data_IF_535327009142
#
_entry.id   IF_535327009142
#
_cell.length_a   1.000
_cell.length_b   1.000
_cell.length_c   1.000
_cell.angle_alpha   90.00
_cell.angle_beta   90.00
_cell.angle_gamma   90.00
#
_symmetry.space_group_name_H-M   'P 1'
#
loop_
_entity.id
_entity.type
_entity.pdbx_description
1 polymer ?
#
# COMPACT_ATOMS: atom_id res chain seq x y z
N UNK A 1 22.35 2.11 16.11
CA UNK A 1 21.88 2.94 16.12
C UNK A 1 20.32 2.25 16.40
N UNK A 2 19.80 2.41 17.94
CA UNK A 2 19.02 1.50 18.05
C UNK A 2 17.56 2.79 17.91
N UNK A 3 16.74 2.42 17.19
CA UNK A 3 15.43 2.68 16.84
C UNK A 3 14.69 3.02 18.23
N UNK A 4 14.60 4.08 18.29
CA UNK A 4 13.72 4.79 20.09
C UNK A 4 12.25 4.23 19.62
N UNK A 5 11.92 3.35 21.12
CA UNK A 5 10.69 2.76 20.88
C UNK A 5 9.47 4.22 20.79
N UNK A 6 8.89 3.84 19.64
CA UNK A 6 7.94 4.91 19.66
C UNK A 6 6.41 4.10 19.98
N UNK A 7 5.64 4.63 20.45
CA UNK A 7 3.83 5.28 20.18
C UNK A 7 3.28 5.23 19.05
N UNK A 8 2.29 4.51 19.18
CA UNK A 8 1.50 3.92 17.76
C UNK A 8 0.41 4.13 18.16
N UNK A 9 -0.84 4.61 17.57
CA UNK A 9 -2.39 4.64 17.64
C UNK A 9 -2.79 3.97 16.35
N UNK A 10 -3.22 3.04 16.20
CA UNK A 10 -3.70 2.64 15.19
C UNK A 10 -5.35 2.31 15.13
N UNK A 11 -5.99 2.89 14.22
CA UNK A 11 -7.49 2.69 13.98
C UNK A 11 -7.86 1.24 14.02
N UNK A 12 -9.17 1.11 13.95
CA UNK A 12 -10.26 0.01 13.00
C UNK A 12 -9.44 -0.31 11.57
N UNK A 13 -9.97 0.54 10.89
CA UNK A 13 -9.92 0.15 9.33
C UNK A 13 -8.32 -0.22 8.70
N UNK A 14 -7.41 0.40 9.56
CA UNK A 14 -6.08 0.07 9.53
C UNK A 14 -5.42 -0.69 10.16
N UNK A 15 -6.27 -1.48 10.96
CA UNK A 15 -6.00 -2.56 11.99
C UNK A 15 -6.17 -4.10 10.96
N UNK A 16 -7.63 -3.80 10.91
CA UNK A 16 -8.54 -4.63 9.98
C UNK A 16 -7.75 -4.80 8.63
N UNK A 17 -7.21 -3.78 7.69
CA UNK A 17 -6.65 -4.41 6.62
C UNK A 17 -5.59 -4.59 6.76
N UNK A 18 -4.60 -4.69 7.72
CA UNK A 18 -3.24 -5.24 8.39
C UNK A 18 -2.37 -5.14 7.45
N UNK A 19 -2.80 -3.85 6.42
CA UNK A 19 -1.29 -3.83 5.57
C UNK A 19 -0.44 -2.52 6.52
N UNK A 20 -0.57 -2.08 7.61
CA UNK A 20 0.46 -1.55 9.03
C UNK A 20 1.27 -2.45 9.30
N UNK A 21 0.62 -3.46 9.95
CA UNK A 21 1.36 -4.70 10.69
C UNK A 21 2.40 -5.29 10.10
N UNK A 22 2.62 -5.49 8.46
CA UNK A 22 3.80 -5.92 7.89
C UNK A 22 4.91 -4.80 8.45
N UNK A 23 4.87 -4.01 8.52
CA UNK A 23 5.83 -2.55 9.33
C UNK A 23 6.31 -3.27 10.29
N UNK A 24 5.23 -3.99 11.22
CA UNK A 24 5.91 -4.17 12.93
C UNK A 24 6.82 -5.61 12.32
N UNK A 25 5.74 -6.64 11.40
CA UNK A 25 6.26 -7.77 11.46
C UNK A 25 7.90 -7.84 11.07
N UNK A 26 8.40 -7.17 9.69
CA UNK A 26 9.17 -6.93 9.19
C UNK A 26 10.57 -6.04 10.39
N UNK A 27 9.87 -5.58 11.24
CA UNK A 27 10.55 -4.82 12.48
C UNK A 27 11.10 -3.65 11.93
N UNK A 28 10.62 -2.89 11.27
CA UNK A 28 10.49 -1.50 10.90
C UNK A 28 10.01 -0.83 12.16
N UNK A 29 8.75 -0.99 12.57
CA UNK A 29 8.21 -0.62 13.64
C UNK A 29 8.43 -1.12 14.74
N UNK A 30 8.65 -0.59 15.88
CA UNK A 30 8.59 -1.25 17.33
C UNK A 30 7.94 -0.46 18.75
N UNK A 31 7.34 -1.05 19.49
CA UNK A 31 6.78 0.07 20.64
C UNK A 31 6.00 -0.41 21.03
N UNK A 32 5.19 0.48 21.53
CA UNK A 32 3.51 0.56 22.32
C UNK A 32 2.21 0.64 21.24
N UNK A 33 1.95 -0.21 21.29
CA UNK A 33 0.68 -0.08 19.84
C UNK A 33 -0.57 0.25 20.76
N UNK A 34 -1.58 1.10 20.62
CA UNK A 34 -2.73 1.37 20.93
C UNK A 34 -3.88 1.15 19.77
N UNK A 35 -4.46 -0.02 20.14
CA UNK A 35 -5.35 -0.76 19.31
C UNK A 35 -7.07 -0.43 19.72
N UNK A 36 -8.00 -0.33 18.89
CA UNK A 36 -9.13 -1.03 18.80
C UNK A 36 -9.64 -2.50 19.91
N UNK A 37 -10.56 -2.36 20.83
CA UNK A 37 -10.93 -3.48 21.45
C UNK A 37 -10.88 -4.62 20.59
N UNK A 38 -10.53 -6.12 21.41
CA UNK A 38 -10.76 -7.16 20.44
C UNK A 38 -12.25 -7.79 20.52
N UNK A 39 -12.53 -7.75 19.03
CA UNK A 39 -13.77 -8.54 18.48
C UNK A 39 -13.92 -9.28 17.09
N UNK A 40 -14.42 -9.93 16.33
CA UNK A 40 -14.33 -10.37 15.32
C UNK A 40 -13.41 -9.97 14.22
N UNK A 41 -13.54 -8.60 14.21
CA UNK A 41 -12.94 -8.15 12.76
C UNK A 41 -11.33 -7.70 13.07
N UNK A 42 -11.50 -7.37 14.41
CA UNK A 42 -10.02 -7.14 15.03
C UNK A 42 -8.73 -7.88 15.19
N UNK A 43 -9.96 -9.46 15.78
CA UNK A 43 -8.82 -10.66 16.22
C UNK A 43 -7.61 -10.89 15.27
N UNK A 44 -7.94 -10.66 14.41
CA UNK A 44 -6.93 -11.31 13.26
C UNK A 44 -5.56 -10.14 12.92
N UNK A 45 -5.70 -9.10 13.34
CA UNK A 45 -4.87 -7.83 12.85
C UNK A 45 -3.81 -7.73 14.69
N UNK A 46 -4.48 -7.98 15.69
CA UNK A 46 -4.23 -7.99 17.48
C UNK A 46 -3.52 -9.05 17.22
N UNK A 47 -4.01 -10.76 16.87
CA UNK A 47 -3.02 -11.99 16.88
C UNK A 47 -1.92 -11.72 16.09
N UNK A 48 -1.58 -10.96 15.08
CA UNK A 48 -0.36 -10.91 14.05
C UNK A 48 0.27 -9.73 14.88
N UNK A 49 -0.15 -9.14 15.53
CA UNK A 49 0.80 -7.89 16.30
C UNK A 49 0.97 -8.43 17.52
N UNK A 50 0.51 -9.43 18.65
CA UNK A 50 0.67 -9.97 19.36
C UNK A 50 1.38 -11.05 19.58
N UNK A 51 2.41 -11.22 18.30
CA UNK A 51 3.15 -12.37 17.33
C UNK A 51 4.38 -11.39 17.59
N UNK A 52 5.06 -10.42 17.18
CA UNK A 52 5.57 -9.32 16.99
C UNK A 52 6.44 -9.07 18.91
N UNK A 53 7.74 -9.82 18.94
CA UNK A 53 8.44 -9.71 20.60
C UNK A 53 8.59 -8.27 20.87
N UNK A 54 8.68 -7.15 20.02
CA UNK A 54 9.02 -5.68 20.43
C UNK A 54 7.80 -5.21 20.28
N UNK A 55 6.72 -5.56 20.37
CA UNK A 55 5.08 -4.92 20.34
C UNK A 55 4.97 -5.19 21.41
N UNK A 56 4.22 -3.92 22.33
CA UNK A 56 3.32 -3.82 23.33
C UNK A 56 1.93 -3.35 22.74
N UNK A 57 0.74 -4.04 22.98
CA UNK A 57 -0.48 -3.77 23.03
C UNK A 57 -1.30 -3.51 23.96
N UNK A 58 -1.81 -2.03 23.66
CA UNK A 58 -3.03 -1.50 25.29
C UNK A 58 -4.57 -1.29 23.85
N UNK A 59 -4.98 -1.73 24.67
CA UNK A 59 -6.96 -1.67 24.00
C UNK A 59 -7.61 -0.29 24.72
N UNK A 60 -7.71 0.44 23.61
CA UNK A 60 -8.54 1.55 23.99
C UNK A 60 -9.70 1.77 23.06
N UNK A 61 -10.44 2.45 23.45
CA UNK A 61 -12.09 2.27 22.39
C UNK A 61 -11.95 3.27 21.43
N UNK A 62 -12.74 2.55 20.42
CA UNK A 62 -13.12 3.03 18.77
C UNK A 62 -13.02 4.75 18.69
N UNK A 63 -12.18 4.68 17.56
CA UNK A 63 -12.33 6.05 17.47
C UNK A 63 -12.93 6.44 15.63
N UNK A 64 -14.54 6.91 16.67
CA UNK A 64 -15.44 7.22 16.06
C UNK A 64 -15.60 8.69 14.74
N UNK A 65 -14.16 9.41 15.41
CA UNK A 65 -14.50 11.00 15.26
C UNK A 65 -12.83 11.28 15.16
N UNK A 66 -12.79 12.27 14.42
CA UNK A 66 -11.47 12.96 14.50
C UNK A 66 -11.12 13.56 15.79
N UNK A 67 -12.15 14.36 16.33
CA UNK A 67 -11.96 14.27 17.59
C UNK A 67 -11.06 13.74 18.86
N UNK A 68 -11.62 12.09 18.72
CA UNK A 68 -11.60 11.15 19.50
C UNK A 68 -9.70 10.89 19.37
N UNK A 69 -9.80 11.02 17.71
CA UNK A 69 -8.30 10.71 17.42
C UNK A 69 -7.51 11.24 18.25
N UNK A 70 -7.54 12.40 17.96
CA UNK A 70 -6.85 13.78 18.30
C UNK A 70 -6.57 13.56 19.68
N UNK A 71 -7.70 13.54 20.64
CA UNK A 71 -7.18 13.35 22.42
C UNK A 71 -6.46 12.48 22.76
N UNK A 72 -6.84 10.75 21.90
CA UNK A 72 -6.06 9.92 22.37
C UNK A 72 -4.45 10.22 21.80
N UNK A 73 -4.29 10.46 20.48
CA UNK A 73 -3.34 10.40 19.98
C UNK A 73 -2.08 11.69 20.89
N UNK A 74 -2.76 13.00 21.35
CA UNK A 74 -1.69 13.63 21.94
C UNK A 74 -1.70 13.41 23.20
N UNK A 75 -2.70 12.27 24.07
CA UNK A 75 -2.78 12.08 25.54
C UNK A 75 -1.36 10.86 25.63
N UNK A 76 -1.13 9.82 24.31
CA UNK A 76 -0.51 9.18 24.03
C UNK A 76 0.79 8.99 23.67
N UNK A 77 1.06 10.86 22.99
CA UNK A 77 2.06 11.29 22.43
C UNK A 77 2.67 10.09 21.11
N UNK A 78 1.86 9.55 20.66
CA UNK A 78 1.63 8.34 19.15
C UNK A 78 1.96 9.14 17.84
N UNK A 79 2.13 8.10 16.88
CA UNK A 79 1.83 8.39 15.90
C UNK A 79 0.49 7.95 15.21
N UNK A 80 -0.38 8.18 14.44
CA UNK A 80 -1.60 8.09 14.27
C UNK A 80 -1.36 7.33 12.85
N UNK A 81 -2.14 5.64 12.58
CA UNK A 81 -2.28 5.25 12.08
C UNK A 81 -3.47 5.10 11.18
N UNK A 82 -4.26 5.55 10.16
CA UNK A 82 -5.41 5.55 9.76
C UNK A 82 -5.40 5.44 8.40
N UNK A 83 -6.59 4.65 8.17
CA UNK A 83 -7.09 4.44 6.79
C UNK A 83 -8.67 4.69 6.43
N UNK A 84 -9.57 4.74 7.32
CA UNK A 84 -11.24 5.40 7.86
C UNK A 84 -10.82 6.68 7.18
N UNK A 85 -11.94 7.21 6.13
CA UNK A 85 -12.41 8.18 5.24
C UNK A 85 -12.59 9.43 6.20
N UNK A 86 -13.60 8.63 7.12
CA UNK A 86 -13.97 9.19 8.53
C UNK A 86 -13.22 10.07 8.88
N UNK A 87 -11.93 10.38 9.37
CA UNK A 87 -11.19 10.33 10.03
C UNK A 87 -10.43 11.85 8.93
N UNK A 88 -10.65 12.67 9.34
CA UNK A 88 -10.03 13.94 8.61
C UNK A 88 -8.41 14.31 9.12
N UNK A 89 -7.44 13.74 8.46
CA UNK A 89 -6.28 13.49 8.00
C UNK A 89 -5.59 14.68 8.49
N UNK A 90 -6.22 16.24 7.64
CA UNK A 90 -5.19 17.16 7.23
C UNK A 90 -5.85 17.97 8.86
N UNK A 91 -6.89 18.14 9.66
CA UNK A 91 -7.49 18.48 10.75
C UNK A 91 -5.95 17.79 11.61
N UNK A 92 -5.89 16.84 11.34
CA UNK A 92 -5.65 16.10 12.85
C UNK A 92 -3.91 16.45 12.68
N UNK A 93 -3.63 16.77 11.46
CA UNK A 93 -1.80 17.06 11.22
C UNK A 93 -1.62 18.82 11.19
N UNK A 94 -2.96 19.38 11.05
CA UNK A 94 -3.38 20.63 11.40
C UNK A 94 -2.79 21.27 13.39
N UNK A 95 -3.28 20.30 13.59
CA UNK A 95 -3.37 20.29 15.25
C UNK A 95 -2.02 19.37 16.13
N UNK A 96 -1.38 19.44 14.96
CA UNK A 96 0.30 18.78 15.46
C UNK A 96 0.07 17.47 15.26
N UNK A 97 -0.70 16.37 14.90
CA UNK A 97 -0.62 15.00 15.12
C UNK A 97 0.03 14.36 13.98
N UNK A 98 1.31 13.62 14.47
CA UNK A 98 1.90 12.81 13.15
C UNK A 98 0.79 11.95 12.23
N UNK A 99 0.20 12.10 11.47
CA UNK A 99 -0.66 11.10 10.36
C UNK A 99 -0.15 10.10 9.20
N UNK A 100 0.18 9.13 9.57
CA UNK A 100 0.44 8.28 8.79
C UNK A 100 -1.15 7.33 8.36
N UNK A 101 -1.18 8.10 7.16
CA UNK A 101 -2.81 7.62 5.97
C UNK A 101 -1.72 6.39 5.56
N UNK A 102 -2.35 5.56 5.20
CA UNK A 102 -1.96 3.82 4.72
C UNK A 102 -2.08 4.11 3.46
N UNK A 103 -3.21 4.57 2.96
CA UNK A 103 -3.64 4.22 1.42
C UNK A 103 -2.51 5.51 0.54
N UNK A 104 -2.20 6.48 1.78
CA UNK A 104 -1.72 7.68 0.88
C UNK A 104 0.02 6.62 0.82
N UNK A 105 0.55 5.99 1.73
CA UNK A 105 1.37 5.52 2.05
C UNK A 105 1.52 4.27 1.25
N UNK A 106 1.04 3.45 0.94
CA UNK A 106 0.58 2.37 0.08
C UNK A 106 0.79 2.53 -1.74
N UNK A 107 0.14 3.75 -2.41
CA UNK A 107 0.31 4.27 -3.20
C UNK A 107 1.58 4.98 -3.55
N UNK A 108 2.18 5.53 -2.82
CA UNK A 108 3.73 6.05 -3.05
C UNK A 108 5.05 4.46 -3.64
N UNK A 109 4.26 3.26 -3.01
CA UNK A 109 5.27 1.96 -3.14
C UNK A 109 4.54 1.36 -4.62
N UNK A 110 3.32 1.69 -4.91
CA UNK A 110 3.75 1.43 -6.05
C UNK A 110 4.16 1.59 -7.67
N UNK A 111 4.86 0.75 -8.63
CA UNK A 111 6.17 0.69 -9.58
C UNK A 111 5.23 1.82 -10.31
N UNK A 112 6.51 2.64 -10.19
CA UNK A 112 5.88 4.20 -11.24
C UNK A 112 6.71 4.04 -12.62
N UNK A 113 5.70 3.32 -13.10
CA UNK A 113 6.07 2.86 -14.61
C UNK A 113 6.32 4.44 -15.15
N UNK A 114 7.37 4.46 -15.97
CA UNK A 114 7.47 5.97 -16.60
C UNK A 114 7.98 5.83 -18.47
N UNK A 115 7.66 6.22 -19.25
CA UNK A 115 8.14 6.55 -20.68
C UNK A 115 9.32 6.37 -20.62
N UNK A 116 9.95 5.33 -21.26
CA UNK A 116 11.19 4.84 -21.21
C UNK A 116 11.63 4.03 -20.25
N UNK A 117 11.26 3.63 -19.31
CA UNK A 117 11.79 2.30 -18.53
C UNK A 117 11.50 1.25 -19.02
N UNK A 118 12.59 0.40 -18.79
CA UNK A 118 12.42 -0.83 -19.75
C UNK A 118 12.22 -2.04 -18.56
N UNK A 119 11.54 -2.98 -18.78
CA UNK A 119 11.26 -4.38 -17.76
C UNK A 119 10.86 -5.27 -18.67
N UNK A 120 10.73 -6.44 -18.16
CA UNK A 120 10.42 -7.58 -18.96
C UNK A 120 8.99 -7.72 -18.57
N UNK A 121 8.42 -8.16 -19.72
CA UNK A 121 6.67 -8.61 -19.96
C UNK A 121 6.58 -10.04 -20.32
N UNK A 122 5.70 -11.11 -19.85
CA UNK A 122 5.14 -12.29 -20.35
C UNK A 122 4.13 -11.88 -21.04
N UNK A 123 4.30 -11.70 -22.04
CA UNK A 123 2.87 -12.21 -23.05
C UNK A 123 1.92 -13.09 -23.27
N UNK A 124 0.69 -13.06 -22.29
CA UNK A 124 -0.10 -13.92 -22.23
C UNK A 124 -1.23 -13.96 -23.54
N UNK A 125 -1.97 -13.20 -24.14
CA UNK A 125 -2.37 -13.16 -24.82
C UNK A 125 -2.44 -12.17 -25.81
N UNK A 126 -3.41 -12.12 -26.79
CA UNK A 126 -3.74 -11.01 -28.21
C UNK A 126 -4.34 -9.84 -27.51
N UNK A 127 -4.01 -8.45 -28.17
CA UNK A 127 -4.48 -7.48 -27.50
C UNK A 127 -5.79 -6.96 -28.05
N UNK A 128 -6.55 -5.42 -28.73
CA UNK A 128 -7.42 -5.81 -28.96
C UNK A 128 -7.20 -5.51 -30.66
N UNK A 129 -6.03 -4.95 -30.67
CA UNK A 129 -5.34 -4.50 -31.67
C UNK A 129 -4.72 -6.06 -32.62
N UNK A 130 -4.43 -6.08 -34.09
CA UNK A 130 -3.82 -7.54 -34.69
C UNK A 130 -2.48 -7.90 -33.99
N UNK A 131 -1.64 -6.61 -33.67
CA UNK A 131 -0.05 -6.50 -33.49
C UNK A 131 0.08 -6.78 -32.33
N UNK A 132 -0.79 -6.24 -31.05
CA UNK A 132 -1.14 -6.21 -29.78
C UNK A 132 -0.44 -7.32 -28.86
N UNK A 133 0.23 -7.99 -28.20
CA UNK A 133 0.09 -8.59 -26.92
C UNK A 133 -0.36 -8.03 -25.77
N UNK A 134 -0.85 -8.75 -24.85
CA UNK A 134 -1.43 -8.45 -23.63
C UNK A 134 -0.45 -9.30 -22.47
N UNK A 135 0.31 -8.41 -21.43
CA UNK A 135 0.91 -9.31 -20.38
C UNK A 135 -0.06 -8.55 -19.21
N UNK A 136 0.78 -8.87 -18.30
CA UNK A 136 0.47 -8.23 -16.61
C UNK A 136 1.73 -8.37 -15.77
N UNK A 137 2.05 -7.48 -14.59
CA UNK A 137 2.99 -7.32 -13.92
C UNK A 137 2.37 -8.18 -12.59
N UNK A 138 2.91 -8.34 -11.76
CA UNK A 138 2.80 -9.28 -10.56
C UNK A 138 2.21 -8.05 -9.67
N UNK A 139 1.54 -7.11 -9.71
CA UNK A 139 0.50 -6.70 -9.06
C UNK A 139 -0.41 -6.42 -9.98
N UNK A 140 -0.98 -6.86 -10.72
CA UNK A 140 -1.88 -7.13 -11.82
C UNK A 140 -2.33 -6.15 -12.69
N UNK A 141 -0.95 -5.31 -12.98
CA UNK A 141 -1.65 -4.00 -13.64
C UNK A 141 -1.53 -4.22 -15.55
N UNK A 142 -2.30 -4.21 -15.83
CA UNK A 142 -2.36 -4.68 -17.70
C UNK A 142 -0.97 -4.11 -18.46
N UNK A 143 -0.29 -4.61 -19.48
CA UNK A 143 0.56 -4.21 -20.00
C UNK A 143 -0.06 -4.50 -21.83
N UNK A 144 -0.23 -3.59 -22.68
CA UNK A 144 -0.61 -3.95 -23.81
C UNK A 144 1.04 -3.21 -24.27
N UNK A 145 1.22 -4.43 -24.74
CA UNK A 145 2.77 -4.26 -25.99
C UNK A 145 2.40 -4.12 -27.70
N UNK A 146 2.80 -3.11 -28.48
CA UNK A 146 2.68 -3.10 -29.59
C UNK A 146 3.59 -4.10 -30.01
N UNK A 147 3.17 -5.12 -31.68
CA UNK A 147 4.42 -5.75 -31.64
C UNK A 147 4.49 -7.06 -30.94
N UNK A 148 3.45 -7.16 -29.62
CA UNK A 148 3.87 -8.25 -29.39
C UNK A 148 2.98 -9.58 -29.21
N UNK A 149 1.94 -9.39 -30.34
CA UNK A 149 0.97 -10.97 -31.05
C UNK A 149 1.99 -11.63 -31.61
N UNK A 150 3.26 -11.88 -32.06
CA UNK A 150 3.88 -12.81 -32.36
C UNK A 150 4.82 -13.75 -31.17
N UNK A 151 4.17 -12.74 -29.88
CA UNK A 151 5.67 -13.48 -28.60
C UNK A 151 4.78 -13.76 -27.76
N UNK A 152 3.39 -13.99 -27.87
CA UNK A 152 2.48 -15.31 -26.69
C UNK A 152 3.57 -16.72 -26.28
N UNK A 153 2.90 -16.17 -24.79
CA UNK A 153 4.06 -17.61 -24.11
C UNK A 153 5.06 -16.82 -24.01
N UNK A 154 6.00 -16.08 -24.35
CA UNK A 154 7.43 -15.39 -24.24
C UNK A 154 7.39 -14.36 -23.35
N UNK A 155 8.84 -14.15 -22.87
CA UNK A 155 9.21 -13.13 -21.58
C UNK A 155 9.55 -12.21 -23.06
N UNK A 156 9.47 -10.45 -22.76
CA UNK A 156 9.79 -10.28 -24.06
C UNK A 156 10.60 -8.74 -23.32
N UNK A 157 11.48 -8.41 -23.38
CA UNK A 157 11.92 -7.26 -23.00
C UNK A 157 11.45 -5.76 -23.96
N UNK A 158 10.88 -5.14 -22.93
CA UNK A 158 10.13 -3.79 -23.52
C UNK A 158 10.44 -2.43 -23.02
N UNK A 159 10.37 -1.51 -24.07
CA UNK A 159 10.42 -0.13 -23.43
C UNK A 159 8.65 0.23 -22.88
N UNK A 160 8.81 1.13 -22.12
CA UNK A 160 7.43 1.39 -21.68
C UNK A 160 7.09 3.04 -22.55
N UNK A 161 6.20 2.68 -23.23
CA UNK A 161 5.79 3.88 -23.80
C UNK A 161 5.10 5.06 -22.81
N UNK A 162 3.92 4.62 -22.49
CA UNK A 162 3.22 5.79 -21.65
C UNK A 162 2.09 4.61 -20.31
N UNK A 163 1.52 5.46 -19.78
CA UNK A 163 0.56 4.71 -18.36
C UNK A 163 -0.92 5.51 -18.58
N UNK A 164 -1.75 5.00 -18.47
CA UNK A 164 -3.52 5.21 -18.32
C UNK A 164 -3.92 4.45 -17.87
N UNK A 165 -4.79 5.91 -17.16
CA UNK A 165 -5.76 5.40 -15.97
C UNK A 165 -7.44 5.32 -16.91
N UNK A 166 -7.48 3.79 -16.15
CA UNK A 166 -9.24 3.52 -16.84
C UNK A 166 -9.94 3.40 -16.03
N UNK A 167 -11.27 2.94 -15.79
CA UNK A 167 -11.93 2.84 -14.57
C UNK A 167 -11.76 1.38 -14.22
N UNK A 168 -11.15 0.82 -15.01
CA UNK A 168 -10.61 -0.57 -14.07
C UNK A 168 -9.07 -0.65 -13.60
N UNK A 169 -8.33 0.51 -13.63
CA UNK A 169 -7.23 0.88 -13.30
C UNK A 169 -6.50 0.84 -13.91
N UNK A 170 -4.97 0.68 -13.53
CA UNK A 170 -4.32 1.53 -13.98
C UNK A 170 -3.38 0.29 -15.88
N UNK A 171 -3.41 1.21 -17.29
CA UNK A 171 -2.72 0.22 -18.27
C UNK A 171 -1.64 1.23 -18.48
N UNK A 172 -0.51 -0.47 -18.95
CA UNK A 172 0.37 0.50 -19.14
C UNK A 172 0.90 0.13 -21.09
N UNK A 173 1.67 0.52 -21.55
CA UNK A 173 1.62 0.43 -22.96
C UNK A 173 3.07 0.42 -23.39
N UNK A 174 3.47 -0.45 -24.01
CA UNK A 174 4.93 -0.88 -24.20
C UNK A 174 5.12 -1.21 -25.38
N UNK A 175 6.74 -1.02 -25.55
CA UNK A 175 7.29 -1.45 -27.68
C UNK A 175 7.98 -2.42 -27.14
N UNK A 176 8.63 -3.28 -28.33
CA UNK A 176 9.70 -3.76 -27.90
C UNK A 176 10.88 -3.76 -27.65
N UNK A 177 11.75 -3.84 -27.07
CA UNK A 177 13.17 -2.94 -26.98
C UNK A 177 14.32 -3.71 -28.19
N UNK A 178 14.00 -3.34 -29.04
CA UNK A 178 15.14 -3.33 -30.25
C UNK A 178 16.53 -3.09 -29.81
N UNK A 179 17.64 -4.09 -29.51
CA UNK A 179 19.13 -3.51 -29.31
C UNK A 179 19.61 -3.62 -30.93
N UNK A 180 20.28 -2.09 -31.00
CA UNK A 180 20.57 -1.51 -31.75
C UNK A 180 22.75 -1.89 -31.46
#
# INVERSE_FOLDING_TARGET
>A
MFARKEKYVIERDALVDGRVLSLFEMQLLRGKVYVPPLDDETASGIERLGKCSDVKIEFVSDLDSSDKALALTHAKKAVFFKLSKELNAEKLRREGVRVIDIDALFERFVPHFRPGDETVVRIVKLGKEADEGVGYFSNGIKVVVEEGAEHINRYLEVVIKGVVNTPAGRMVFARPKYRT
#
